data_IF_939348646242
#
_entry.id   IF_939348646242
#
_cell.length_a   1.000
_cell.length_b   1.000
_cell.length_c   1.000
_cell.angle_alpha   90.00
_cell.angle_beta   90.00
_cell.angle_gamma   90.00
#
_symmetry.space_group_name_H-M   'P 1'
#
loop_
_entity.id
_entity.type
_entity.pdbx_description
1 polymer ?
#
# COMPACT_ATOMS: atom_id res chain seq x y z
N UNK A 1 15.53 -2.55 6.09
CA UNK A 1 15.37 -1.30 5.46
C UNK A 1 15.39 -0.09 6.69
N UNK A 2 15.51 1.14 6.32
CA UNK A 2 15.25 2.48 6.88
C UNK A 2 13.98 3.04 6.42
N UNK A 3 12.93 4.18 7.22
CA UNK A 3 12.15 4.81 7.39
C UNK A 3 12.24 5.61 5.86
N UNK A 4 13.36 6.20 6.30
CA UNK A 4 13.87 6.87 4.65
C UNK A 4 13.51 6.19 3.67
N UNK A 5 14.11 4.75 3.42
CA UNK A 5 14.32 3.93 2.37
C UNK A 5 13.15 3.40 2.15
N UNK A 6 12.29 3.31 2.41
CA UNK A 6 10.95 2.84 2.60
C UNK A 6 10.14 3.98 1.49
N UNK A 7 10.07 5.18 1.93
CA UNK A 7 9.62 6.67 1.63
C UNK A 7 10.22 6.80 -0.13
N UNK A 8 11.53 6.48 0.07
CA UNK A 8 12.12 6.62 -1.24
C UNK A 8 12.06 5.64 -2.30
N UNK A 9 11.59 4.36 -2.07
CA UNK A 9 10.95 3.13 -2.85
C UNK A 9 9.66 3.21 -3.49
N UNK A 10 8.90 3.84 -2.36
CA UNK A 10 7.25 4.58 -2.53
C UNK A 10 7.51 5.30 -3.74
N UNK A 11 8.24 6.50 -3.52
CA UNK A 11 8.50 7.31 -4.27
C UNK A 11 9.02 7.28 -6.29
N UNK A 12 9.60 5.86 -5.68
CA UNK A 12 9.92 5.10 -7.15
C UNK A 12 9.06 4.35 -7.70
N UNK A 13 8.01 3.87 -7.16
CA UNK A 13 7.02 2.58 -7.86
C UNK A 13 6.06 4.02 -8.01
N UNK A 14 5.49 4.03 -6.62
CA UNK A 14 3.70 4.55 -6.70
C UNK A 14 3.39 5.39 -8.00
N UNK A 15 2.16 5.03 -8.58
CA UNK A 15 1.40 5.47 -10.16
C UNK A 15 0.91 6.21 -9.94
N UNK A 16 0.66 6.67 -8.61
CA UNK A 16 -0.37 7.73 -8.11
C UNK A 16 0.06 9.31 -8.25
N UNK A 17 2.03 9.21 -8.70
CA UNK A 17 2.15 10.72 -8.90
C UNK A 17 2.49 11.34 -7.32
N UNK A 18 1.87 10.50 -6.57
CA UNK A 18 1.92 11.21 -5.07
C UNK A 18 3.24 11.40 -4.29
N UNK A 19 3.92 12.01 -4.68
CA UNK A 19 5.62 11.65 -3.74
C UNK A 19 5.05 12.40 -2.35
N UNK A 20 5.21 11.41 -1.70
CA UNK A 20 6.01 11.81 0.18
C UNK A 20 7.34 12.45 0.08
N UNK A 21 7.32 13.55 1.02
CA UNK A 21 8.67 14.33 1.00
C UNK A 21 9.36 13.04 2.30
N UNK A 22 10.46 13.69 1.66
CA UNK A 22 11.77 12.50 2.65
C UNK A 22 11.61 12.90 3.78
N UNK A 23 11.82 14.25 4.12
CA UNK A 23 11.88 14.78 5.39
C UNK A 23 10.24 14.30 6.20
N UNK A 24 10.85 13.11 6.80
CA UNK A 24 9.40 12.64 7.42
C UNK A 24 8.91 13.88 9.03
N UNK A 25 7.74 13.31 9.23
CA UNK A 25 7.20 14.40 10.04
C UNK A 25 7.43 12.95 11.36
N UNK A 26 7.49 13.10 12.56
CA UNK A 26 7.63 12.25 13.86
C UNK A 26 6.82 10.94 13.56
N UNK A 27 5.65 11.75 13.72
CA UNK A 27 3.87 10.63 13.54
C UNK A 27 4.64 9.97 12.53
N UNK A 28 4.80 10.06 11.23
CA UNK A 28 5.47 9.00 9.86
C UNK A 28 6.66 8.28 10.38
N UNK A 29 7.27 9.08 10.72
CA UNK A 29 8.49 7.88 11.42
C UNK A 29 8.43 6.79 12.49
N UNK A 30 7.74 6.90 12.97
CA UNK A 30 7.03 6.37 14.15
C UNK A 30 6.41 5.13 13.71
N UNK A 31 5.55 5.12 13.10
CA UNK A 31 4.78 4.52 12.55
C UNK A 31 5.57 3.47 11.27
N UNK A 32 6.31 4.16 10.46
CA UNK A 32 7.36 3.46 9.69
C UNK A 32 8.41 2.77 10.48
N UNK A 33 8.75 3.07 11.47
CA UNK A 33 9.54 2.27 12.70
C UNK A 33 9.19 1.15 13.18
N UNK A 34 7.42 1.36 13.26
CA UNK A 34 6.80 0.09 13.84
C UNK A 34 6.22 -0.85 12.57
N UNK A 35 5.88 -0.94 11.47
CA UNK A 35 6.00 -1.75 10.81
C UNK A 35 7.58 -2.08 9.75
N UNK A 36 8.41 -1.18 10.36
CA UNK A 36 9.73 -2.12 9.97
C UNK A 36 10.44 -3.25 10.75
N UNK A 37 9.82 -2.96 12.39
CA UNK A 37 10.00 -4.11 13.39
C UNK A 37 9.56 -5.33 13.04
N UNK A 38 8.04 -5.07 12.20
CA UNK A 38 7.27 -6.29 11.81
C UNK A 38 7.97 -6.86 10.73
N UNK A 39 8.30 -6.08 9.41
CA UNK A 39 8.67 -6.64 8.09
C UNK A 39 9.97 -5.47 7.94
N UNK A 40 11.27 -5.76 7.87
CA UNK A 40 12.37 -4.94 7.60
C UNK A 40 12.67 -5.17 6.11
N UNK A 41 12.34 -6.87 5.13
CA UNK A 41 12.69 -6.90 4.28
C UNK A 41 12.40 -6.12 2.93
N UNK A 42 13.46 -5.78 2.22
CA UNK A 42 12.94 -4.65 1.01
C UNK A 42 12.02 -5.41 -0.06
N UNK A 43 12.02 -7.12 -0.17
CA UNK A 43 11.90 -7.55 -0.92
C UNK A 43 10.22 -7.36 -0.65
N UNK A 44 9.52 -7.59 0.25
CA UNK A 44 8.32 -7.58 0.72
C UNK A 44 7.78 -5.79 0.54
N UNK A 45 8.72 -5.18 0.76
CA UNK A 45 7.78 -3.65 0.23
C UNK A 45 7.92 -3.34 -0.77
N UNK A 46 8.60 -3.60 -2.08
CA UNK A 46 8.88 -3.51 -3.38
C UNK A 46 7.30 -4.46 -3.56
N UNK A 47 6.99 -5.45 -3.20
CA UNK A 47 6.06 -6.31 -3.75
C UNK A 47 4.31 -5.77 -3.45
N UNK A 48 4.90 -5.25 -1.89
CA UNK A 48 3.14 -3.87 -1.74
C UNK A 48 3.44 -2.94 -2.44
N UNK A 49 4.33 -1.93 -2.56
CA UNK A 49 4.27 -0.94 -4.03
C UNK A 49 4.05 -1.02 -5.18
N UNK A 50 4.58 -2.47 -5.66
CA UNK A 50 3.78 -2.80 -7.13
C UNK A 50 2.80 -3.36 -7.17
N UNK A 51 2.21 -3.89 -5.96
CA UNK A 51 0.73 -4.46 -6.12
C UNK A 51 -0.18 -3.35 -6.34
N UNK A 52 0.24 -2.24 -5.67
CA UNK A 52 -0.30 -0.97 -5.04
C UNK A 52 0.05 -0.10 -6.87
N UNK A 53 1.02 -0.36 -7.84
CA UNK A 53 0.92 -0.01 -9.02
C UNK A 53 0.03 -0.95 -9.81
N UNK A 54 0.28 -2.10 -9.70
CA UNK A 54 -0.25 -3.03 -10.80
C UNK A 54 -2.28 -3.05 -10.50
N UNK A 55 -2.28 -3.47 -9.41
CA UNK A 55 -3.77 -3.39 -9.27
C UNK A 55 -4.25 -2.58 -9.42
N UNK A 56 -5.88 -1.94 -9.74
CA UNK A 56 -6.17 -0.52 -10.11
C UNK A 56 -7.51 -0.17 -9.01
N UNK A 57 -7.99 -1.24 -8.40
CA UNK A 57 -8.19 -0.84 -6.96
C UNK A 57 -7.94 0.17 -6.31
N UNK A 58 -6.23 -0.12 -5.94
CA UNK A 58 -5.71 0.78 -5.17
C UNK A 58 -5.09 1.83 -6.01
N UNK A 59 -5.50 2.61 -7.31
CA UNK A 59 -5.06 3.68 -7.93
C UNK A 59 -6.27 4.59 -7.84
N UNK A 60 -7.13 3.53 -7.66
CA UNK A 60 -8.69 4.81 -7.38
C UNK A 60 -9.49 4.52 -8.73
N UNK A 61 -9.08 3.27 -9.39
CA UNK A 61 -10.03 2.91 -11.25
C UNK A 61 -11.35 2.37 -10.74
N UNK A 62 -11.58 2.30 -9.41
CA UNK A 62 -12.87 2.03 -9.08
C UNK A 62 -14.30 2.58 -8.65
N UNK A 63 -15.23 2.31 -8.05
CA UNK A 63 -16.48 2.95 -7.98
C UNK A 63 -16.75 4.05 -7.36
N UNK A 64 -15.73 3.98 -6.33
CA UNK A 64 -15.67 5.39 -5.18
C UNK A 64 -14.36 5.80 -5.44
N UNK A 65 -13.49 5.82 -6.24
CA UNK A 65 -12.25 6.41 -6.74
C UNK A 65 -11.22 6.37 -5.36
N UNK A 66 -11.16 5.61 -4.91
CA UNK A 66 -10.58 5.33 -3.37
C UNK A 66 -8.90 4.73 -3.62
N UNK A 67 -8.14 5.67 -3.01
CA UNK A 67 -6.77 5.08 -3.28
C UNK A 67 -6.03 4.46 -1.95
N UNK A 68 -4.97 3.82 -2.30
CA UNK A 68 -4.36 3.53 -1.27
C UNK A 68 -2.74 4.45 -1.12
N UNK A 69 -3.21 5.43 -0.19
CA UNK A 69 -1.39 6.27 0.40
C UNK A 69 -0.82 5.62 1.22
N UNK A 70 0.78 6.00 0.98
CA UNK A 70 1.55 5.60 1.74
C UNK A 70 1.18 5.53 3.36
N UNK A 71 0.58 6.83 3.69
CA UNK A 71 -0.13 6.80 5.29
C UNK A 71 -1.12 5.78 5.48
N UNK A 72 -1.89 5.61 4.43
CA UNK A 72 -2.89 3.91 4.98
C UNK A 72 -2.36 2.85 4.79
N UNK A 73 -1.22 2.49 4.18
CA UNK A 73 0.03 1.69 4.28
C UNK A 73 0.20 1.26 5.78
N UNK A 74 0.87 2.07 5.70
CA UNK A 74 1.91 2.34 7.49
C UNK A 74 0.84 2.22 8.63
N UNK A 75 -0.56 2.54 8.23
CA UNK A 75 -1.56 3.19 9.38
C UNK A 75 -1.91 1.82 11.15
N UNK A 76 -1.62 0.73 10.28
CA UNK A 76 -1.96 -0.36 11.02
C UNK A 76 -0.96 -1.40 10.26
N UNK A 77 -0.83 -2.43 11.50
CA UNK A 77 0.33 -3.72 11.01
C UNK A 77 -0.12 -4.65 10.05
N UNK A 78 -1.59 -4.89 9.74
CA UNK A 78 -2.48 -5.18 8.68
C UNK A 78 -2.15 -4.88 7.25
N UNK A 79 -2.56 -3.80 7.09
CA UNK A 79 -2.81 -2.89 5.64
C UNK A 79 -1.72 -3.33 4.64
N UNK A 80 -0.46 -3.30 5.17
CA UNK A 80 0.58 -3.99 3.92
C UNK A 80 0.81 -5.55 3.69
N UNK A 81 0.24 -5.96 4.84
CA UNK A 81 0.04 -7.36 4.62
C UNK A 81 -1.14 -7.69 3.64
N UNK A 82 -2.11 -7.69 3.51
CA UNK A 82 -4.00 -7.19 3.25
C UNK A 82 -2.78 -6.84 1.24
N UNK A 83 -1.99 -6.05 0.89
CA UNK A 83 -1.62 -5.78 -0.21
C UNK A 83 -0.85 -6.43 -0.58
N UNK A 84 0.26 -7.00 0.24
CA UNK A 84 1.36 -8.13 -0.35
C UNK A 84 1.07 -8.89 -0.34
N UNK A 85 -0.04 -10.28 0.20
CA UNK A 85 -1.24 -11.36 -0.34
C UNK A 85 -1.66 -11.21 -1.61
N UNK A 86 -2.22 -9.78 -1.58
CA UNK A 86 -3.17 -10.23 -3.09
C UNK A 86 -2.11 -10.40 -4.34
N UNK A 87 -2.68 -11.14 -5.00
CA UNK A 87 -2.48 -12.07 -6.46
C UNK A 87 -3.02 -10.31 -7.52
N UNK A 88 -1.94 -9.68 -8.44
CA UNK A 88 -2.34 -9.35 -9.29
C UNK A 88 -3.51 -9.95 -10.33
N UNK A 89 -4.54 -10.59 -10.19
CA UNK A 89 -5.35 -10.84 -11.17
C UNK A 89 -5.11 -11.20 -12.14
N UNK A 90 -4.96 -12.58 -12.88
CA UNK A 90 -4.69 -12.91 -14.04
C UNK A 90 -6.00 -12.97 -15.20
N UNK A 91 -6.84 -12.58 -14.86
CA UNK A 91 -8.97 -12.21 -15.96
C UNK A 91 -9.20 -11.57 -14.79
N UNK A 92 -9.11 -10.46 -15.23
CA UNK A 92 -9.94 -8.75 -15.20
C UNK A 92 -11.51 -8.95 -15.05
N UNK A 93 -12.12 -9.76 -14.53
CA UNK A 93 -13.64 -9.63 -14.48
C UNK A 93 -13.84 -8.60 -13.64
N UNK A 94 -14.38 -7.34 -14.10
CA UNK A 94 -14.69 -6.45 -13.06
C UNK A 94 -15.96 -6.65 -13.05
N UNK A 95 -16.26 -6.06 -11.40
CA UNK A 95 -17.71 -6.35 -11.09
C UNK A 95 -17.67 -7.27 -9.59
N UNK A 96 -17.08 -8.31 -9.78
CA UNK A 96 -17.22 -9.24 -8.61
C UNK A 96 -16.20 -9.21 -7.90
N UNK A 97 -15.34 -8.50 -7.73
CA UNK A 97 -14.68 -8.24 -6.57
C UNK A 97 -14.99 -7.22 -5.85
N UNK A 98 -15.52 -6.15 -5.90
CA UNK A 98 -16.03 -5.50 -5.17
C UNK A 98 -16.94 -6.52 -3.90
N UNK A 99 -17.87 -7.05 -3.97
CA UNK A 99 -18.92 -7.68 -3.79
C UNK A 99 -18.31 -8.52 -2.13
N UNK A 100 -16.83 -8.95 -2.38
CA UNK A 100 -15.87 -9.96 -1.31
C UNK A 100 -15.38 -9.41 -0.56
N UNK A 101 -15.02 -7.93 -0.88
CA UNK A 101 -14.20 -7.30 0.14
C UNK A 101 -14.84 -6.41 0.85
N UNK A 102 -15.98 -5.35 0.52
CA UNK A 102 -16.60 -4.53 0.70
C UNK A 102 -17.02 -4.85 2.66
N UNK A 103 -17.29 -6.38 2.36
CA UNK A 103 -18.10 -7.07 3.82
C UNK A 103 -16.69 -6.93 4.94
N UNK A 104 -15.24 -6.97 4.49
CA UNK A 104 -14.22 -6.98 5.37
C UNK A 104 -13.56 -5.75 6.16
N UNK A 105 -14.21 -4.67 5.39
CA UNK A 105 -14.11 -3.02 5.58
C UNK A 105 -14.61 -2.37 6.49
N UNK A 106 -15.91 -2.71 6.55
CA UNK A 106 -16.88 -2.19 7.62
C UNK A 106 -17.05 -2.41 8.90
N UNK A 107 -16.48 -2.93 9.46
CA UNK A 107 -16.10 -3.15 11.02
C UNK A 107 -15.16 -2.39 12.05
#
# INVERSE_FOLDING_TARGET
MTPVSVVSLWNQINPLKQKVPIKLTQSRGEKLRARLKENSDPSYWRRVFENIRDIPFYRGEGPRGWKATLDWVIKNDTNGVKIYEQEPDRHYHGAAYYDQFAEVFET
#
